data_IF_976093339257
#
_entry.id   IF_976093339257
#
_cell.length_a   1.000
_cell.length_b   1.000
_cell.length_c   1.000
_cell.angle_alpha   90.00
_cell.angle_beta   90.00
_cell.angle_gamma   90.00
#
_symmetry.space_group_name_H-M   'P 1'
#
loop_
_entity.id
_entity.type
_entity.pdbx_description
1 polymer ?
#
# COMPACT_ATOMS: atom_id res chain seq x y z
N UNK A 1 32.06 -2.86 -11.87
CA UNK A 1 31.20 -2.38 -11.57
C UNK A 1 29.72 -2.12 -12.49
N UNK A 2 28.51 -2.92 -12.31
CA UNK A 2 27.81 -2.65 -13.37
C UNK A 2 26.93 -1.55 -13.38
N UNK A 3 26.71 -0.74 -14.24
CA UNK A 3 26.27 0.48 -14.03
C UNK A 3 25.06 0.63 -14.46
N UNK A 4 24.52 -0.27 -14.82
CA UNK A 4 23.13 -1.00 -14.66
C UNK A 4 21.86 -0.34 -13.92
N UNK A 5 22.62 -0.51 -12.71
CA UNK A 5 21.75 -0.50 -11.11
C UNK A 5 21.08 1.41 -11.43
N UNK A 6 22.11 2.54 -11.73
CA UNK A 6 21.58 3.92 -11.74
C UNK A 6 20.85 4.15 -13.05
N UNK A 7 20.60 3.19 -13.93
CA UNK A 7 19.67 3.72 -15.39
C UNK A 7 18.10 3.32 -14.68
N UNK A 8 17.67 4.85 -14.21
CA UNK A 8 16.18 4.52 -13.48
C UNK A 8 15.13 4.54 -14.56
N UNK A 9 15.55 4.71 -15.87
CA UNK A 9 14.61 4.57 -16.74
C UNK A 9 14.55 3.21 -17.30
N UNK A 10 15.44 2.36 -16.98
CA UNK A 10 15.53 1.04 -17.56
C UNK A 10 15.05 0.22 -16.42
N UNK A 11 14.45 0.43 -14.89
CA UNK A 11 14.31 0.18 -13.64
C UNK A 11 13.07 -0.09 -13.53
N UNK A 12 12.04 0.49 -14.26
CA UNK A 12 10.89 0.47 -14.09
C UNK A 12 10.05 -0.81 -13.58
N UNK A 13 10.80 -1.73 -12.28
CA UNK A 13 9.94 -2.46 -11.08
C UNK A 13 10.49 -3.74 -12.38
N UNK A 14 10.44 -4.00 -13.23
CA UNK A 14 10.54 -5.04 -14.37
C UNK A 14 11.70 -5.79 -14.28
N UNK A 15 12.50 -5.14 -14.34
CA UNK A 15 14.26 -6.12 -14.50
C UNK A 15 14.40 -7.28 -13.32
N UNK A 16 14.49 -8.24 -13.47
CA UNK A 16 14.55 -9.31 -12.41
C UNK A 16 15.58 -9.09 -11.55
N UNK A 17 16.54 -8.10 -11.63
CA UNK A 17 17.41 -7.81 -10.51
C UNK A 17 16.98 -7.22 -9.48
N UNK A 18 15.86 -6.03 -9.77
CA UNK A 18 14.99 -5.34 -9.36
C UNK A 18 13.94 -5.84 -8.33
N UNK A 19 13.58 -6.56 -9.48
CA UNK A 19 12.49 -7.66 -8.54
C UNK A 19 12.78 -8.20 -7.19
N UNK A 20 13.92 -9.12 -7.67
CA UNK A 20 14.73 -10.16 -6.94
C UNK A 20 14.52 -9.58 -5.36
N UNK A 21 15.39 -8.43 -5.75
CA UNK A 21 15.76 -7.20 -4.11
C UNK A 21 14.27 -6.81 -3.79
N UNK A 22 13.07 -6.31 -4.39
CA UNK A 22 12.24 -5.97 -3.84
C UNK A 22 11.34 -7.43 -3.05
N UNK A 23 11.53 -8.64 -3.83
CA UNK A 23 11.00 -9.72 -3.30
C UNK A 23 11.56 -9.92 -2.20
N UNK A 24 13.64 -9.97 -1.88
CA UNK A 24 14.30 -10.17 -0.35
C UNK A 24 13.43 -8.95 0.38
N UNK A 25 13.03 -8.11 0.03
CA UNK A 25 12.92 -6.65 0.88
C UNK A 25 11.39 -7.35 1.73
N UNK A 26 10.26 -7.42 0.96
CA UNK A 26 9.46 -7.82 1.22
C UNK A 26 9.46 -9.52 2.17
N UNK A 27 9.87 -10.12 2.00
CA UNK A 27 10.18 -11.20 2.73
C UNK A 27 11.04 -11.37 4.35
N UNK A 28 11.68 -9.75 4.25
CA UNK A 28 12.70 -9.36 5.55
C UNK A 28 11.36 -9.03 6.10
N UNK A 29 10.02 -8.85 5.88
CA UNK A 29 8.84 -8.44 6.53
C UNK A 29 8.53 -9.27 7.28
N UNK A 30 8.88 -10.85 7.21
CA UNK A 30 8.35 -12.19 7.83
C UNK A 30 9.06 -12.03 9.35
N UNK A 31 10.01 -11.25 9.49
CA UNK A 31 10.76 -11.22 11.01
C UNK A 31 9.95 -10.78 11.62
N UNK A 32 9.09 -9.20 11.28
CA UNK A 32 7.78 -8.39 12.16
C UNK A 32 6.66 -9.12 12.14
N UNK A 33 6.23 -9.70 10.84
CA UNK A 33 4.96 -10.44 10.53
C UNK A 33 4.63 -11.75 11.23
N UNK A 34 5.41 -11.94 11.28
CA UNK A 34 5.54 -14.36 12.49
C UNK A 34 5.06 -13.97 13.49
N UNK A 35 5.41 -12.76 13.92
CA UNK A 35 5.20 -12.20 15.59
C UNK A 35 3.17 -12.59 16.08
N UNK A 36 2.76 -11.98 15.01
CA UNK A 36 1.29 -12.30 14.58
C UNK A 36 0.73 -12.90 13.82
N UNK A 37 1.56 -14.20 13.51
CA UNK A 37 0.57 -15.51 13.20
C UNK A 37 1.03 -15.41 11.22
N UNK A 38 1.87 -14.49 10.74
CA UNK A 38 1.45 -13.97 9.62
C UNK A 38 2.98 -14.03 8.56
N UNK A 39 3.15 -14.98 7.39
CA UNK A 39 4.17 -14.94 6.71
C UNK A 39 3.59 -15.00 5.13
N UNK A 40 4.81 -14.47 4.13
CA UNK A 40 4.49 -14.54 2.60
C UNK A 40 5.73 -15.43 2.51
N UNK A 41 5.52 -16.72 1.41
CA UNK A 41 6.43 -17.47 0.97
C UNK A 41 6.86 -16.55 -0.32
N UNK A 42 8.12 -17.07 -0.91
CA UNK A 42 8.46 -16.24 -2.13
C UNK A 42 7.77 -16.12 -3.24
N UNK A 43 6.47 -16.83 -3.65
CA UNK A 43 5.39 -16.96 -4.42
C UNK A 43 4.79 -15.98 -4.35
N UNK A 44 4.10 -15.90 -2.71
CA UNK A 44 3.07 -15.09 -2.61
C UNK A 44 4.32 -13.21 -2.76
N UNK A 45 5.40 -13.48 -2.16
CA UNK A 45 5.82 -12.22 -2.98
C UNK A 45 6.08 -11.54 -3.85
N UNK A 46 6.58 -12.55 -5.13
CA UNK A 46 6.76 -12.50 -6.05
C UNK A 46 5.30 -11.63 -6.60
N UNK A 47 4.48 -12.79 -6.42
CA UNK A 47 2.91 -12.36 -7.05
C UNK A 47 2.80 -10.51 -6.43
N UNK A 48 3.02 -9.99 -4.72
CA UNK A 48 2.79 -8.66 -4.68
C UNK A 48 3.37 -7.75 -5.32
N UNK A 49 5.06 -8.23 -5.97
CA UNK A 49 5.53 -7.16 -6.66
C UNK A 49 5.21 -7.05 -7.73
N UNK A 50 4.74 -8.03 -8.61
CA UNK A 50 3.92 -7.93 -10.10
C UNK A 50 2.81 -7.05 -9.86
N UNK A 51 1.74 -7.46 -8.90
CA UNK A 51 0.77 -6.75 -8.77
C UNK A 51 1.20 -4.98 -8.72
N UNK A 52 2.07 -4.63 -7.93
CA UNK A 52 2.68 -3.27 -7.70
C UNK A 52 3.26 -2.65 -8.98
N UNK A 53 3.72 -3.41 -9.68
CA UNK A 53 4.63 -3.08 -10.82
C UNK A 53 3.76 -2.68 -11.83
N UNK A 54 2.53 -3.66 -11.69
CA UNK A 54 1.31 -3.10 -12.89
C UNK A 54 0.72 -1.45 -12.70
N UNK A 55 0.65 -0.87 -11.35
CA UNK A 55 0.21 -0.50 -10.59
C UNK A 55 1.49 0.93 -11.25
N UNK A 56 2.92 0.56 -10.89
CA UNK A 56 3.48 1.87 -10.76
C UNK A 56 3.72 2.15 -12.80
N UNK A 57 3.89 1.66 -13.71
CA UNK A 57 3.54 1.52 -14.73
C UNK A 57 2.37 2.20 -15.24
N UNK A 58 1.44 1.95 -14.95
CA UNK A 58 0.01 2.75 -14.64
C UNK A 58 0.04 4.36 -14.35
N UNK A 59 1.21 4.57 -13.51
CA UNK A 59 0.82 5.78 -12.45
C UNK A 59 1.98 6.43 -13.21
N UNK A 60 3.27 5.91 -13.66
CA UNK A 60 4.48 6.25 -14.20
C UNK A 60 5.32 6.90 -12.99
N UNK A 61 5.16 6.09 -12.21
CA UNK A 61 5.84 6.05 -10.90
C UNK A 61 6.83 4.97 -10.74
N UNK A 62 7.82 5.39 -10.17
CA UNK A 62 9.28 4.50 -9.94
C UNK A 62 9.20 4.21 -7.70
N UNK A 63 9.08 3.02 -7.87
CA UNK A 63 10.04 2.80 -6.36
C UNK A 63 10.94 1.57 -6.46
N UNK A 64 11.78 1.53 -5.57
CA UNK A 64 12.46 0.44 -5.43
C UNK A 64 12.44 -0.29 -4.08
N UNK A 65 12.80 -1.71 -4.17
CA UNK A 65 12.75 -2.20 -2.82
C UNK A 65 11.01 -2.36 -2.91
N UNK A 66 10.99 -3.01 -1.77
CA UNK A 66 9.10 -3.60 -1.28
C UNK A 66 9.01 -2.37 -0.99
N UNK A 67 9.51 -0.91 -1.36
CA UNK A 67 8.59 0.37 -1.42
C UNK A 67 7.23 0.33 -0.72
N UNK A 68 6.40 0.74 -1.10
CA UNK A 68 4.68 0.72 -0.75
C UNK A 68 4.27 -0.37 0.07
N UNK A 69 4.88 -1.61 -0.65
CA UNK A 69 4.34 -3.36 0.18
C UNK A 69 4.72 -3.25 1.34
N UNK A 70 5.81 -2.27 1.63
CA UNK A 70 6.41 -2.90 2.89
C UNK A 70 5.58 -1.85 3.80
N UNK A 71 5.58 -0.97 3.88
CA UNK A 71 4.78 0.11 4.07
C UNK A 71 3.38 0.04 4.60
N UNK A 72 3.04 -1.54 4.37
CA UNK A 72 1.29 -1.76 4.30
C UNK A 72 1.61 -3.11 5.01
N UNK A 73 2.77 -3.57 4.90
CA UNK A 73 2.70 -4.81 5.37
C UNK A 73 2.87 -4.30 7.19
N UNK A 74 3.83 -3.41 7.36
CA UNK A 74 4.17 -2.52 8.93
C UNK A 74 2.62 -2.14 9.36
N UNK A 75 1.93 -1.65 8.70
CA UNK A 75 0.95 -0.56 9.69
C UNK A 75 -0.27 -1.63 9.79
N UNK A 76 -0.12 -2.67 8.31
CA UNK A 76 -1.65 -3.71 8.53
C UNK A 76 -1.04 -4.87 9.44
N UNK A 77 -0.29 -5.36 9.63
CA UNK A 77 0.36 -6.50 10.06
C UNK A 77 -0.40 -6.85 12.03
N UNK A 78 -0.82 -5.60 12.82
CA UNK A 78 -1.45 -5.83 13.95
C UNK A 78 -2.77 -5.50 13.94
N UNK A 79 -3.47 -5.90 12.44
CA UNK A 79 -4.25 -5.47 12.46
C UNK A 79 -5.28 -6.75 13.03
N UNK A 80 -6.71 -6.88 13.86
CA UNK A 80 -7.69 -7.62 14.40
C UNK A 80 -8.32 -8.49 13.10
N UNK A 81 -8.30 -7.48 11.99
CA UNK A 81 -8.85 -8.45 11.18
C UNK A 81 -7.99 -9.34 9.92
N UNK A 82 -7.21 -9.50 10.23
CA UNK A 82 -6.04 -9.95 8.93
C UNK A 82 -5.54 -11.38 9.91
N UNK A 83 -5.85 -12.33 8.95
CA UNK A 83 -5.17 -13.59 9.42
C UNK A 83 -4.39 -14.30 8.26
N UNK A 84 -4.05 -15.55 8.87
CA UNK A 84 -3.19 -16.26 8.25
C UNK A 84 -3.75 -16.68 6.62
N UNK A 85 -4.99 -16.73 6.11
CA UNK A 85 -5.98 -17.16 5.55
C UNK A 85 -6.31 -15.90 4.80
N UNK A 86 -6.04 -14.60 5.23
CA UNK A 86 -6.45 -14.01 4.30
C UNK A 86 -5.33 -12.63 4.01
N UNK A 87 -4.17 -12.95 4.44
CA UNK A 87 -3.37 -12.17 4.51
C UNK A 87 -2.90 -11.84 3.03
N UNK A 88 -2.26 -12.49 2.62
CA UNK A 88 -1.95 -12.20 1.01
C UNK A 88 -3.18 -11.00 0.14
N UNK A 89 -4.41 -11.81 -0.05
CA UNK A 89 -5.08 -11.53 -0.53
C UNK A 89 -5.72 -9.76 0.11
N UNK A 90 -5.13 -9.74 1.00
CA UNK A 90 -5.78 -8.22 1.77
C UNK A 90 -4.99 -7.37 1.35
N UNK A 91 -3.41 -8.14 0.90
CA UNK A 91 -2.53 -7.07 0.70
C UNK A 91 -2.43 -6.51 -0.70
N UNK A 92 -3.13 -7.77 -1.54
CA UNK A 92 -3.38 -6.95 -3.03
C UNK A 92 -4.14 -5.70 -3.21
N UNK A 93 -5.61 -6.21 -2.47
CA UNK A 93 -6.62 -5.41 -2.29
C UNK A 93 -5.74 -3.68 -1.91
N UNK A 94 -5.46 -3.87 -0.60
CA UNK A 94 -4.51 -2.64 -0.58
C UNK A 94 -3.68 -2.37 -1.09
N UNK A 95 -2.81 -2.76 -1.88
CA UNK A 95 -2.22 -2.37 -2.77
C UNK A 95 -3.10 -1.27 -4.09
N UNK A 96 -4.25 -2.55 -4.15
CA UNK A 96 -4.50 -1.28 -5.28
C UNK A 96 -5.69 -0.13 -5.02
N UNK A 97 -6.29 -0.53 -3.81
CA UNK A 97 -6.27 0.83 -3.51
C UNK A 97 -5.44 1.80 -2.91
N UNK A 98 -4.46 1.61 -2.58
CA UNK A 98 -3.31 2.99 -2.45
C UNK A 98 -3.48 3.52 -3.72
N UNK A 99 -2.72 2.69 -4.85
CA UNK A 99 -2.34 3.41 -6.23
C UNK A 99 -3.21 4.11 -6.68
N UNK A 100 -4.87 3.57 -7.02
CA UNK A 100 -5.69 4.15 -7.22
C UNK A 100 -6.10 5.45 -6.56
N UNK A 101 -6.10 5.66 -5.46
CA UNK A 101 -6.56 6.96 -4.54
C UNK A 101 -5.03 8.09 -4.30
N UNK A 102 -4.13 7.51 -4.59
CA UNK A 102 -2.95 8.23 -4.52
C UNK A 102 -2.87 8.76 -6.08
N UNK A 103 -3.60 8.57 -7.02
CA UNK A 103 -3.53 8.77 -8.27
C UNK A 103 -4.65 9.71 -8.11
N UNK A 104 -5.54 9.65 -7.85
CA UNK A 104 -6.95 9.93 -7.60
C UNK A 104 -6.95 11.55 -6.98
N UNK A 105 -5.85 11.55 -5.96
CA UNK A 105 -5.57 12.82 -5.21
C UNK A 105 -4.82 13.60 -5.70
N UNK A 106 -4.20 13.27 -6.88
CA UNK A 106 -3.60 13.99 -7.37
C UNK A 106 -1.70 13.97 -6.92
N UNK A 107 -1.90 13.09 -6.12
CA UNK A 107 -0.12 13.17 -4.97
C UNK A 107 -0.26 14.24 -4.07
N UNK A 108 -1.51 14.97 -3.61
CA UNK A 108 -1.83 15.69 -2.67
C UNK A 108 -0.92 14.92 -1.30
N UNK A 109 -1.38 13.90 -1.21
CA UNK A 109 -1.20 13.49 0.29
C UNK A 109 -0.27 12.28 -0.31
N UNK A 110 0.56 12.38 1.43
CA UNK A 110 1.97 11.71 1.29
C UNK A 110 1.84 10.09 1.38
N UNK A 111 2.14 9.32 1.14
CA UNK A 111 2.18 7.95 1.03
C UNK A 111 1.67 7.54 2.59
N UNK A 112 2.90 8.05 3.81
CA UNK A 112 2.25 7.48 5.14
C UNK A 112 1.24 8.47 5.55
N UNK A 113 0.81 9.28 5.21
CA UNK A 113 -0.60 10.22 5.47
C UNK A 113 -1.81 8.67 4.70
N UNK A 114 -1.64 8.72 3.51
CA UNK A 114 -2.78 7.60 2.92
C UNK A 114 -3.12 6.37 3.33
N UNK A 115 -1.58 5.77 3.61
CA UNK A 115 -1.50 4.73 3.84
C UNK A 115 -2.06 4.17 6.07
N UNK A 116 -1.91 5.49 6.34
CA UNK A 116 -2.06 5.54 8.13
C UNK A 116 -3.65 6.25 8.05
N UNK A 117 -4.22 6.72 6.99
CA UNK A 117 -5.63 6.65 6.80
C UNK A 117 -6.35 5.60 6.82
N UNK A 118 -5.83 4.37 5.69
CA UNK A 118 -6.17 3.35 5.32
C UNK A 118 -6.43 2.63 6.10
N UNK A 119 -5.03 2.61 7.05
CA UNK A 119 -4.96 1.51 8.61
C UNK A 119 -6.13 1.92 9.32
N UNK A 120 -6.11 3.31 9.91
CA UNK A 120 -7.77 4.04 10.55
C UNK A 120 -9.11 3.48 10.44
N UNK A 121 -9.29 3.70 9.31
CA UNK A 121 -10.46 3.52 8.85
C UNK A 121 -10.42 2.01 8.31
N UNK A 122 -9.69 1.23 7.80
CA UNK A 122 -9.89 -0.39 8.25
C UNK A 122 -9.96 -0.94 9.07
N UNK A 123 -9.29 -0.63 10.42
CA UNK A 123 -9.68 -1.26 10.97
C UNK A 123 -11.32 -0.45 12.35
N UNK A 124 -11.21 0.61 12.26
CA UNK A 124 -12.49 1.26 12.97
C UNK A 124 -13.75 1.55 12.21
N UNK A 125 -13.82 2.14 11.17
CA UNK A 125 -15.40 2.64 10.35
C UNK A 125 -15.54 1.12 9.12
N UNK A 126 -14.83 1.00 9.21
CA UNK A 126 -14.86 -0.19 8.01
C UNK A 126 -14.93 -1.93 8.40
N UNK A 127 -13.95 -2.19 10.21
CA UNK A 127 -14.43 -3.48 10.90
C UNK A 127 -13.49 -4.38 9.92
N UNK A 128 -12.85 -3.97 8.88
CA UNK A 128 -11.95 -5.34 8.43
C UNK A 128 -12.85 -5.55 6.69
N UNK A 129 -13.46 -4.60 6.16
CA UNK A 129 -14.26 -4.75 4.90
C UNK A 129 -13.31 -3.43 4.41
N UNK A 130 -12.96 -4.57 3.35
CA UNK A 130 -12.29 -3.68 2.09
C UNK A 130 -13.27 -3.10 0.99
N UNK A 131 -14.06 -3.21 0.98
CA UNK A 131 -15.00 -3.07 0.14
C UNK A 131 -15.74 -1.54 0.66
N UNK A 132 -15.71 -1.71 1.94
CA UNK A 132 -16.14 -0.15 2.66
C UNK A 132 -15.42 0.49 2.67
N UNK A 133 -13.93 0.37 2.39
CA UNK A 133 -12.61 1.00 2.59
C UNK A 133 -12.79 2.13 1.35
N UNK A 134 -12.75 0.91 0.40
CA UNK A 134 -12.55 1.68 -1.30
C UNK A 134 -14.20 2.47 -1.53
N UNK A 135 -15.17 2.37 -1.37
CA UNK A 135 -16.20 2.35 -1.56
C UNK A 135 -16.59 3.62 -1.10
N UNK A 136 -16.51 3.53 0.26
CA UNK A 136 -17.02 4.89 0.59
C UNK A 136 -15.67 5.53 1.72
N UNK A 137 -14.59 5.36 2.37
CA UNK A 137 -14.16 5.81 3.30
C UNK A 137 -13.06 6.50 2.13
N UNK A 138 -12.58 5.58 1.23
CA UNK A 138 -11.80 6.56 0.33
C UNK A 138 -12.06 7.27 -1.04
N UNK A 139 -13.51 7.10 -1.13
CA UNK A 139 -14.01 7.89 -1.91
C UNK A 139 -14.29 9.27 -1.06
N UNK A 140 -14.37 9.56 0.29
CA UNK A 140 -15.26 10.53 0.71
C UNK A 140 -13.43 11.28 1.05
N UNK A 141 -12.50 10.57 1.08
CA UNK A 141 -11.47 11.53 1.51
C UNK A 141 -11.11 11.63 -0.22
N UNK A 142 -11.06 11.21 -1.09
CA UNK A 142 -11.24 11.65 -2.78
C UNK A 142 -11.77 12.95 -3.11
N UNK A 143 -12.82 12.67 -2.14
CA UNK A 143 -14.26 13.94 -2.60
C UNK A 143 -13.73 15.17 -1.81
N UNK A 144 -12.97 15.35 -0.56
CA UNK A 144 -12.66 16.16 -0.01
C UNK A 144 -11.71 16.92 -0.43
N UNK A 145 -10.48 16.03 -0.73
CA UNK A 145 -9.08 17.04 -1.90
C UNK A 145 -9.80 17.31 -3.03
N UNK A 146 -10.32 16.95 -3.71
CA UNK A 146 -11.06 17.73 -4.95
C UNK A 146 -12.41 18.62 -4.57
N UNK A 147 -12.48 19.09 -3.57
CA UNK A 147 -13.03 20.03 -2.86
C UNK A 147 -12.57 21.51 -2.92
N UNK A 148 -10.55 20.93 -3.07
CA UNK A 148 -9.57 22.20 -2.25
C UNK A 148 -9.58 21.81 -1.17
N UNK A 149 -10.09 21.01 -0.49
CA UNK A 149 -9.40 20.98 1.22
C UNK A 149 -8.11 19.70 1.05
N UNK A 150 -7.83 19.94 1.98
CA UNK A 150 -6.23 19.60 2.77
C UNK A 150 -6.42 18.30 3.41
N UNK A 151 -5.60 17.48 3.39
CA UNK A 151 -5.99 16.29 4.13
C UNK A 151 -6.39 16.27 5.61
N UNK A 152 -5.31 17.09 6.20
CA UNK A 152 -5.30 17.51 7.38
C UNK A 152 -7.04 17.83 7.99
N UNK A 153 -6.97 18.60 7.05
CA UNK A 153 -8.71 19.16 7.83
C UNK A 153 -10.05 18.47 7.56
N UNK A 154 -9.50 16.62 7.02
CA UNK A 154 -10.31 16.21 6.58
C UNK A 154 -10.42 14.57 8.02
N UNK A 155 -9.19 15.14 8.93
CA UNK A 155 -8.95 14.31 9.94
C UNK A 155 -9.70 15.09 10.98
N UNK A 156 -9.61 15.89 10.86
CA UNK A 156 -10.29 17.04 11.89
C UNK A 156 -11.74 17.18 11.98
N UNK A 157 -12.14 17.23 10.61
CA UNK A 157 -13.57 17.41 10.53
C UNK A 157 -14.40 15.77 10.75
N UNK A 158 -13.27 14.81 10.60
CA UNK A 158 -14.21 13.08 10.88
C UNK A 158 -14.00 13.13 12.73
N UNK A 159 -13.09 13.53 13.09
CA UNK A 159 -12.76 13.72 14.61
C UNK A 159 -14.12 14.34 15.19
N UNK A 160 -14.65 15.42 14.37
CA UNK A 160 -15.31 15.73 14.93
C UNK A 160 -16.86 15.55 14.73
N UNK A 161 -17.59 14.49 13.87
CA UNK A 161 -18.28 13.99 13.85
C UNK A 161 -18.48 12.91 14.39
N UNK A 162 -17.58 12.11 15.23
CA UNK A 162 -17.55 11.31 16.09
C UNK A 162 -18.34 11.47 17.29
#
# INVERSE_FOLDING_TARGET
>A
MDNKIYDLTVLGGNEPTVQQYAVSSILCCNEESTQYGLTLTKEQAEALVTSRNVSLKASRRIELGGGVIEKLIHSFVGSPYINSENYEETLHRLIDIFYSFKSDTWETVSDDQLIGFMKEAFDGSCRGSLEILETREMVLLSSHIHSGRNFESFSIHKEILK
#
